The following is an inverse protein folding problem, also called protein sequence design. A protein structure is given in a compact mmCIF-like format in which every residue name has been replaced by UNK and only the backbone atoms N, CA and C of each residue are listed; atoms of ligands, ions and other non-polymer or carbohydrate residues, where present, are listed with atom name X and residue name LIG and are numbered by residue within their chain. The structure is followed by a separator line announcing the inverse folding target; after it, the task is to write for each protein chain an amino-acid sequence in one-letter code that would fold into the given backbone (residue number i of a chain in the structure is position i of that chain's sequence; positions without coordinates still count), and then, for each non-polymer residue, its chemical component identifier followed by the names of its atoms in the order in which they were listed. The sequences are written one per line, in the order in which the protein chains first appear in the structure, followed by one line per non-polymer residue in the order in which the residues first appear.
data_IF_111344990158
#
_entry.id   IF_111344990158
#
_cell.length_a   1.000
_cell.length_b   1.000
_cell.length_c   1.000
_cell.angle_alpha   90.00
_cell.angle_beta   90.00
_cell.angle_gamma   90.00
#
_symmetry.space_group_name_H-M   'P 1'
#
loop_
_entity.id
_entity.type
_entity.pdbx_description
1 polymer ?
#
# COMPACT_ATOMS: atom_id res chain seq x y z
N UNK A 1 -10.52 -43.33 -8.37
CA UNK A 1 -11.82 -43.79 -6.48
C UNK A 1 -10.66 -43.33 -5.26
N UNK A 2 -10.42 -42.04 -5.03
CA UNK A 2 -9.88 -41.80 -3.90
C UNK A 2 -10.08 -39.98 -3.42
N UNK A 3 -11.57 -40.12 -3.01
CA UNK A 3 -12.02 -38.95 -2.81
C UNK A 3 -11.87 -38.74 -1.83
N UNK A 4 -10.48 -37.51 -1.54
CA UNK A 4 -10.55 -36.57 -0.62
C UNK A 4 -11.33 -35.81 -0.70
N UNK A 5 -12.06 -35.66 0.55
CA UNK A 5 -12.97 -35.37 1.63
C UNK A 5 -12.15 -34.11 2.20
N UNK A 6 -11.97 -32.69 1.24
CA UNK A 6 -11.88 -31.53 1.80
C UNK A 6 -12.85 -31.23 3.01
N UNK A 7 -12.03 -31.49 4.65
CA UNK A 7 -12.81 -30.96 5.50
C UNK A 7 -12.96 -29.70 5.37
N UNK A 8 -14.94 -29.76 5.27
CA UNK A 8 -15.05 -28.41 5.54
C UNK A 8 -14.99 -27.69 6.82
N UNK A 9 -14.35 -26.72 7.03
CA UNK A 9 -14.22 -25.88 8.50
C UNK A 9 -15.60 -25.77 8.64
N UNK A 10 -16.65 -25.75 9.30
CA UNK A 10 -17.43 -25.31 9.85
C UNK A 10 -17.51 -24.27 10.96
N UNK A 11 -17.38 -22.55 10.50
CA UNK A 11 -17.05 -21.85 11.44
C UNK A 11 -17.97 -21.59 12.45
N UNK A 12 -17.61 -21.47 13.12
CA UNK A 12 -18.88 -21.86 14.42
C UNK A 12 -19.22 -20.65 15.15
N UNK A 13 -19.85 -20.04 15.70
CA UNK A 13 -20.41 -19.02 16.59
C UNK A 13 -20.04 -19.27 17.98
N UNK A 14 -19.12 -18.66 18.92
CA UNK A 14 -18.80 -19.11 20.28
C UNK A 14 -19.32 -17.81 20.78
N UNK A 15 -19.23 -18.63 22.18
CA UNK A 15 -19.04 -17.32 23.22
C UNK A 15 -17.83 -16.77 23.76
N UNK A 16 -18.08 -15.27 24.23
CA UNK A 16 -17.11 -14.56 24.93
C UNK A 16 -15.83 -15.62 25.53
N UNK A 17 -16.78 -15.96 26.81
CA UNK A 17 -16.46 -17.11 27.68
C UNK A 17 -15.44 -18.24 27.04
N UNK A 18 -15.34 -18.79 25.86
CA UNK A 18 -15.08 -19.93 25.56
C UNK A 18 -13.75 -19.23 24.66
N UNK A 19 -13.57 -17.66 24.13
CA UNK A 19 -12.73 -17.06 23.64
C UNK A 19 -11.77 -16.89 24.58
N UNK A 20 -12.08 -16.89 25.76
CA UNK A 20 -11.52 -16.50 26.70
C UNK A 20 -10.25 -17.50 27.57
N UNK A 21 -11.66 -18.96 27.72
CA UNK A 21 -10.89 -20.07 27.88
C UNK A 21 -9.94 -20.63 26.71
N UNK A 22 -9.57 -20.05 25.75
CA UNK A 22 -8.43 -20.50 25.20
C UNK A 22 -7.25 -19.45 25.11
N UNK A 23 -7.45 -18.29 25.58
CA UNK A 23 -6.20 -17.64 26.63
C UNK A 23 -5.58 -18.36 28.06
N UNK A 24 -6.79 -19.33 28.71
CA UNK A 24 -6.44 -19.95 30.19
C UNK A 24 -7.21 -19.05 30.95
N UNK A 25 -8.20 -18.43 30.66
CA UNK A 25 -9.68 -17.69 31.84
C UNK A 25 -8.97 -16.53 31.79
N UNK A 26 -10.64 -15.67 32.20
CA UNK A 26 -10.28 -14.88 32.57
C UNK A 26 -9.53 -13.90 33.94
N UNK A 27 -9.29 -14.85 34.86
CA UNK A 27 -8.80 -14.55 36.03
C UNK A 27 -6.96 -14.58 36.00
N UNK A 28 -6.66 -14.88 34.33
CA UNK A 28 -5.07 -14.56 34.51
C UNK A 28 -4.68 -14.19 32.97
N UNK A 29 -5.84 -13.60 32.10
CA UNK A 29 -5.45 -12.92 31.01
C UNK A 29 -5.59 -11.58 30.93
N UNK A 30 -3.80 -11.30 30.45
CA UNK A 30 -4.09 -9.41 30.27
C UNK A 30 -4.91 -9.09 28.67
N UNK A 31 -5.58 -7.82 28.78
CA UNK A 31 -6.34 -7.49 27.83
C UNK A 31 -5.42 -6.24 27.56
N UNK A 32 -5.44 -5.91 25.77
CA UNK A 32 -5.01 -5.07 24.94
C UNK A 32 -5.86 -4.28 24.33
N UNK A 33 -5.90 -3.22 23.25
CA UNK A 33 -6.36 -3.03 22.14
C UNK A 33 -5.19 -2.41 21.35
N UNK A 34 -5.38 -3.00 20.27
CA UNK A 34 -4.52 -2.82 19.19
C UNK A 34 -5.05 -2.90 17.76
N UNK A 35 -4.71 -1.52 17.29
CA UNK A 35 -5.21 -1.24 15.73
C UNK A 35 -7.09 -1.59 16.00
N UNK A 36 -7.79 -1.20 17.11
CA UNK A 36 -8.85 -1.64 17.33
C UNK A 36 -9.57 -2.76 17.57
N UNK A 37 -8.30 -4.16 17.55
CA UNK A 37 -8.77 -5.45 17.88
C UNK A 37 -8.25 -5.55 19.52
N UNK A 38 -9.38 -6.51 20.18
CA UNK A 38 -8.51 -6.77 21.38
C UNK A 38 -8.00 -7.85 21.32
N UNK A 39 -6.81 -7.81 22.09
CA UNK A 39 -5.51 -8.86 22.44
C UNK A 39 -5.65 -9.65 24.19
N UNK A 40 -5.86 -10.72 24.10
CA UNK A 40 -5.73 -11.62 25.35
C UNK A 40 -4.56 -11.99 25.17
N UNK A 41 -3.70 -12.40 25.82
CA UNK A 41 -2.24 -12.53 26.57
C UNK A 41 -2.40 -13.67 27.92
N UNK A 42 -2.43 -14.95 27.86
CA UNK A 42 -2.82 -15.43 28.89
C UNK A 42 -1.91 -16.77 28.82
N UNK A 43 -1.80 -17.67 29.71
CA UNK A 43 -1.05 -18.76 30.03
C UNK A 43 -1.28 -20.11 28.47
N UNK A 44 -2.38 -20.29 28.48
CA UNK A 44 -2.61 -21.15 27.28
C UNK A 44 -2.70 -20.69 25.97
N UNK A 45 -2.46 -19.36 25.61
CA UNK A 45 -2.24 -18.96 24.16
C UNK A 45 -2.70 -17.58 24.39
N UNK A 46 -2.64 -17.08 22.93
CA UNK A 46 -3.23 -15.52 22.77
C UNK A 46 -4.28 -15.35 22.15
N UNK A 47 -5.49 -14.52 22.13
CA UNK A 47 -7.13 -14.39 21.19
C UNK A 47 -7.07 -12.75 20.98
N UNK A 48 -6.95 -12.95 19.76
CA UNK A 48 -7.34 -11.77 18.76
C UNK A 48 -9.13 -11.67 18.46
N UNK A 49 -9.21 -10.83 18.99
CA UNK A 49 -11.10 -10.29 18.83
C UNK A 49 -10.82 -9.16 18.21
N UNK A 50 -11.55 -9.34 16.65
CA UNK A 50 -11.71 -7.49 15.82
C UNK A 50 -13.50 -7.48 15.56
N UNK A 51 -13.81 -6.49 15.57
CA UNK A 51 -14.86 -6.26 14.37
C UNK A 51 -15.03 -6.43 13.48
N UNK A 52 -16.01 -7.05 12.89
CA UNK A 52 -16.32 -7.48 11.48
C UNK A 52 -16.03 -5.95 10.60
N UNK A 53 -15.14 -5.65 9.79
CA UNK A 53 -15.36 -4.27 8.70
C UNK A 53 -13.60 -4.64 7.40
N UNK A 54 -13.86 -3.60 6.75
CA UNK A 54 -13.23 -3.27 5.80
C UNK A 54 -12.03 -1.91 5.78
N UNK A 55 -11.96 -1.36 7.22
CA UNK A 55 -11.44 -0.21 7.34
C UNK A 55 -9.36 -0.63 7.24
N UNK A 56 -9.09 0.61 6.35
CA UNK A 56 -7.78 0.32 5.92
C UNK A 56 -7.03 0.79 7.61
N UNK A 57 -5.74 0.42 7.67
CA UNK A 57 -5.36 0.93 9.24
C UNK A 57 -5.50 0.03 10.34
N UNK A 58 -6.74 -0.31 10.04
CA UNK A 58 -7.44 -1.09 11.41
C UNK A 58 -7.19 -2.60 11.67
N UNK A 59 -7.28 -3.10 12.37
CA UNK A 59 -6.84 -4.33 12.83
C UNK A 59 -8.60 -5.03 12.24
N UNK A 60 -7.71 -6.65 11.17
CA UNK A 60 -8.76 -7.12 10.48
C UNK A 60 -8.63 -8.21 9.63
N UNK A 61 -9.35 -9.15 8.97
CA UNK A 61 -9.44 -9.93 8.08
C UNK A 61 -9.11 -9.02 6.90
N UNK A 62 -7.62 -9.45 6.29
CA UNK A 62 -7.71 -8.90 5.16
C UNK A 62 -7.46 -9.65 4.14
N UNK A 63 -7.57 -10.72 3.57
CA UNK A 63 -7.73 -12.08 3.15
C UNK A 63 -8.24 -13.10 3.51
N UNK A 64 -9.26 -14.54 2.38
CA UNK A 64 -9.05 -15.50 2.67
C UNK A 64 -7.93 -15.86 4.08
N UNK A 65 -6.92 -15.82 3.47
CA UNK A 65 -5.40 -16.16 4.29
C UNK A 65 -5.14 -15.16 5.51
N UNK A 66 -5.14 -14.06 5.25
CA UNK A 66 -4.55 -13.23 6.34
C UNK A 66 -4.79 -12.36 7.20
N UNK A 67 -5.04 -12.20 8.10
CA UNK A 67 -5.56 -10.80 8.97
C UNK A 67 -3.93 -10.30 9.42
N UNK A 68 -4.74 -8.94 9.64
CA UNK A 68 -3.60 -7.82 9.94
C UNK A 68 -3.77 -6.67 11.17
N UNK A 69 -2.69 -7.51 11.92
CA UNK A 69 -2.83 -6.34 13.54
C UNK A 69 -1.98 -5.01 13.12
N UNK A 70 -2.56 -3.80 13.31
CA UNK A 70 -2.06 -2.96 13.19
C UNK A 70 -1.74 -2.29 14.44
N UNK A 71 -0.63 -1.59 14.65
CA UNK A 71 -0.07 -1.05 16.11
C UNK A 71 -0.38 0.25 15.92
N UNK A 72 0.50 1.45 16.78
CA UNK A 72 1.82 0.77 17.90
C UNK A 72 1.13 -0.22 18.81
N UNK A 73 1.66 -1.33 18.62
CA UNK A 73 1.37 -2.69 19.68
C UNK A 73 1.93 -1.93 21.04
N UNK A 74 1.27 -2.22 22.49
CA UNK A 74 2.35 -2.32 23.84
C UNK A 74 3.47 -3.65 23.51
N UNK A 75 4.31 -3.61 24.46
CA UNK A 75 5.57 -4.28 24.23
C UNK A 75 5.21 -5.66 24.97
N UNK A 76 3.90 -5.73 25.66
CA UNK A 76 3.64 -6.92 26.11
C UNK A 76 2.88 -8.33 24.91
N UNK A 77 1.97 -7.03 23.86
CA UNK A 77 1.92 -7.71 22.76
C UNK A 77 3.21 -8.04 21.87
N UNK A 78 3.76 -7.31 21.89
CA UNK A 78 4.98 -6.97 20.82
C UNK A 78 5.59 -8.59 21.24
N UNK A 79 6.55 -8.44 22.31
CA UNK A 79 7.02 -9.59 23.00
C UNK A 79 6.53 -10.82 23.19
N UNK A 80 4.92 -11.26 23.49
CA UNK A 80 4.59 -12.57 22.85
C UNK A 80 3.98 -12.87 21.43
N UNK A 81 3.82 -11.88 20.27
CA UNK A 81 3.75 -12.06 19.03
C UNK A 81 5.28 -12.53 18.49
N UNK A 82 6.17 -11.78 19.14
CA UNK A 82 7.92 -11.64 18.24
C UNK A 82 9.00 -12.68 18.89
N UNK A 83 8.44 -12.87 20.17
CA UNK A 83 9.51 -13.40 21.00
C UNK A 83 10.16 -12.51 21.33
N UNK A 84 11.03 -12.67 22.38
CA UNK A 84 12.15 -11.89 23.05
C UNK A 84 13.71 -12.21 21.98
N UNK A 85 13.55 -12.82 21.67
CA UNK A 85 14.74 -12.67 20.44
C UNK A 85 14.96 -12.06 19.16
N UNK A 86 15.90 -11.24 19.18
CA UNK A 86 16.21 -10.12 17.95
C UNK A 86 16.49 -11.85 16.49
N UNK A 87 16.24 -12.74 17.01
CA UNK A 87 16.52 -13.92 15.64
C UNK A 87 15.02 -14.13 15.15
N UNK A 88 14.75 -13.80 13.92
CA UNK A 88 13.68 -14.70 13.02
C UNK A 88 13.99 -15.93 13.31
N UNK A 89 13.01 -16.96 13.51
CA UNK A 89 12.57 -17.91 13.50
C UNK A 89 11.27 -18.62 14.66
N UNK A 90 10.57 -19.02 14.28
CA UNK A 90 9.48 -19.71 15.40
C UNK A 90 10.37 -20.71 16.04
N UNK A 91 10.05 -20.46 17.36
CA UNK A 91 10.60 -21.33 18.47
C UNK A 91 8.92 -22.51 18.31
N UNK A 92 9.41 -23.70 18.76
CA UNK A 92 8.47 -25.01 18.69
C UNK A 92 7.37 -24.14 20.27
N UNK A 93 8.17 -23.44 20.92
CA UNK A 93 7.72 -23.28 22.36
C UNK A 93 7.17 -22.06 21.95
N UNK A 94 6.18 -21.20 20.79
CA UNK A 94 5.53 -20.57 20.72
C UNK A 94 3.85 -20.76 21.32
N UNK A 95 3.17 -20.11 22.39
CA UNK A 95 1.77 -20.47 22.40
C UNK A 95 1.12 -19.59 21.22
N UNK A 96 -0.21 -20.75 21.11
CA UNK A 96 -1.21 -20.88 19.77
C UNK A 96 -1.90 -19.05 19.81
N UNK A 97 -1.85 -18.33 18.81
CA UNK A 97 -2.73 -17.28 18.38
C UNK A 97 -4.06 -18.31 18.05
N UNK A 98 -5.20 -17.63 18.29
CA UNK A 98 -6.90 -17.79 18.11
C UNK A 98 -7.04 -16.36 17.66
N UNK A 99 -7.57 -16.80 16.39
CA UNK A 99 -8.73 -15.46 15.89
C UNK A 99 -10.04 -15.55 16.26
N UNK A 100 -10.89 -14.41 16.58
CA UNK A 100 -12.10 -14.44 16.02
C UNK A 100 -13.01 -13.17 16.09
N UNK A 101 -13.99 -13.20 14.92
CA UNK A 101 -14.43 -11.78 14.79
C UNK A 101 -15.61 -11.76 15.33
N UNK A 102 -16.35 -10.34 15.62
CA UNK A 102 -17.44 -9.77 16.38
C UNK A 102 -17.65 -9.80 14.82
N UNK A 103 -19.30 -10.19 15.03
CA UNK A 103 -20.45 -9.79 14.02
C UNK A 103 -21.71 -9.53 15.12
N UNK A 104 -23.21 -9.07 14.66
CA UNK A 104 -24.00 -8.90 14.95
C UNK A 104 -24.63 -9.57 15.87
N UNK A 105 -24.47 -11.11 15.13
CA UNK A 105 -25.19 -12.33 15.84
C UNK A 105 -24.43 -13.33 16.88
N UNK A 106 -23.05 -12.52 17.45
CA UNK A 106 -22.10 -13.27 17.96
C UNK A 106 -20.23 -13.00 17.62
N UNK A 107 -19.85 -13.52 18.34
CA UNK A 107 -18.34 -13.91 17.94
C UNK A 107 -18.35 -15.54 16.75
N UNK A 108 -17.57 -15.36 15.58
CA UNK A 108 -17.43 -16.14 14.78
C UNK A 108 -15.64 -16.36 14.85
N UNK A 109 -15.49 -17.49 15.52
CA UNK A 109 -13.77 -18.00 15.45
C UNK A 109 -13.17 -19.13 13.96
N UNK A 110 -12.62 -18.06 14.09
CA UNK A 110 -11.78 -18.18 12.83
C UNK A 110 -10.53 -19.09 12.83
N UNK A 111 -10.27 -20.05 13.66
CA UNK A 111 -8.96 -20.97 13.53
C UNK A 111 -7.61 -20.44 14.41
N UNK A 112 -6.95 -20.79 13.90
CA UNK A 112 -5.92 -20.46 14.91
C UNK A 112 -4.81 -19.73 13.63
N UNK A 113 -3.65 -18.74 13.75
CA UNK A 113 -3.04 -18.05 12.95
C UNK A 113 -1.11 -18.19 13.38
N UNK A 114 -0.44 -18.21 12.18
CA UNK A 114 0.84 -17.86 12.50
C UNK A 114 1.51 -16.47 12.11
N UNK A 115 2.14 -16.07 12.62
CA UNK A 115 2.94 -14.84 12.19
C UNK A 115 3.87 -15.22 10.74
N UNK A 116 3.30 -14.23 9.41
CA UNK A 116 4.06 -14.39 8.22
C UNK A 116 5.51 -13.66 8.70
N UNK A 117 4.77 -11.88 8.65
CA UNK A 117 5.71 -10.89 8.97
C UNK A 117 5.27 -9.56 9.57
N UNK A 118 6.50 -9.18 10.47
CA UNK A 118 6.45 -8.25 11.27
C UNK A 118 6.90 -7.04 10.82
N UNK A 119 6.53 -5.72 10.77
CA UNK A 119 7.53 -4.63 10.70
C UNK A 119 7.23 -3.59 12.40
N UNK A 120 8.35 -3.22 13.01
CA UNK A 120 8.16 -2.69 14.53
C UNK A 120 9.04 -1.46 13.84
N UNK A 121 8.52 -0.72 14.81
CA UNK A 121 9.51 0.74 14.84
C UNK A 121 10.40 1.09 16.53
N UNK A 122 11.43 1.22 16.14
CA UNK A 122 11.76 1.82 17.29
C UNK A 122 11.73 3.56 17.66
N UNK A 123 11.32 3.76 18.83
CA UNK A 123 11.21 5.55 18.91
C UNK A 123 12.41 5.99 19.00
N UNK A 124 12.28 7.44 18.66
CA UNK A 124 13.32 8.36 18.76
C UNK A 124 13.79 8.55 19.54
N UNK A 125 14.51 8.18 20.46
CA UNK A 125 15.21 8.77 22.01
C UNK A 125 16.05 7.26 22.21
N UNK A 126 15.49 6.17 21.92
CA UNK A 126 16.10 5.05 22.42
C UNK A 126 15.21 4.37 23.31
N UNK A 127 14.62 2.93 23.32
CA UNK A 127 13.51 2.47 23.95
C UNK A 127 13.55 1.36 23.26
N UNK A 128 12.04 0.19 23.98
CA UNK A 128 12.08 -0.87 23.47
C UNK A 128 11.27 -0.77 21.65
N UNK A 129 11.71 -1.65 21.12
CA UNK A 129 10.57 -1.38 19.86
C UNK A 129 8.86 -1.88 19.79
N UNK A 130 8.26 -0.97 19.32
CA UNK A 130 7.29 -1.01 19.06
C UNK A 130 6.74 -1.81 17.51
N UNK A 131 5.80 -2.92 17.64
CA UNK A 131 5.41 -3.44 16.28
C UNK A 131 4.00 -2.57 16.20
N UNK A 132 4.55 -2.17 14.58
CA UNK A 132 3.75 -1.26 13.62
C UNK A 132 2.28 -2.10 13.07
N UNK A 133 2.82 -3.42 12.51
CA UNK A 133 2.19 -4.34 11.58
C UNK A 133 2.47 -5.55 11.84
N UNK A 134 1.69 -6.31 11.99
CA UNK A 134 1.82 -8.18 11.92
C UNK A 134 0.47 -8.60 11.03
N UNK A 135 1.38 -9.20 9.90
CA UNK A 135 0.32 -9.93 9.18
C UNK A 135 0.72 -11.47 10.03
N UNK A 136 -0.62 -11.64 10.10
CA UNK A 136 -1.09 -13.37 10.63
C UNK A 136 -1.82 -14.04 9.47
N UNK A 137 -0.82 -15.51 9.25
CA UNK A 137 -1.48 -15.95 7.79
C UNK A 137 -2.51 -17.42 9.19
N UNK A 138 -3.50 -17.25 8.70
CA UNK A 138 -4.99 -18.08 8.76
C UNK A 138 -4.31 -19.62 8.85
N UNK A 139 -4.31 -20.86 9.46
CA UNK A 139 -4.16 -22.29 8.94
C UNK A 139 -4.94 -22.91 8.43
N UNK A 140 -6.14 -22.50 8.19
CA UNK A 140 -7.29 -22.48 7.48
C UNK A 140 -7.55 -21.81 6.83
N UNK A 141 -7.78 -21.78 5.29
CA UNK A 141 -7.92 -20.19 4.61
C UNK A 141 -9.42 -20.19 5.10
N UNK A 142 -10.17 -19.23 4.34
CA UNK A 142 -11.89 -18.85 4.94
C UNK A 142 -11.98 -19.11 3.05
N UNK A 143 -13.17 -19.13 3.67
CA UNK A 143 -13.92 -19.98 2.41
C UNK A 143 -14.73 -18.33 1.95
N UNK A 144 -15.10 -18.17 0.63
CA UNK A 144 -15.51 -16.67 0.09
C UNK A 144 -16.88 -16.16 0.64
N UNK A 145 -18.14 -17.36 0.99
CA UNK A 145 -19.27 -16.57 1.94
C UNK A 145 -18.37 -16.17 3.52
N UNK A 146 -17.96 -16.83 3.83
CA UNK A 146 -17.23 -16.09 5.56
C UNK A 146 -16.31 -15.23 5.31
N UNK A 147 -15.11 -15.35 4.37
CA UNK A 147 -14.76 -13.55 3.94
C UNK A 147 -15.79 -12.47 4.07
N UNK A 148 -16.86 -12.81 2.84
CA UNK A 148 -17.82 -11.77 2.81
C UNK A 148 -18.56 -11.11 4.15
N UNK A 149 -18.67 -11.90 5.31
CA UNK A 149 -19.03 -11.78 6.24
C UNK A 149 -18.48 -10.98 7.33
N UNK A 150 -17.17 -11.89 7.58
CA UNK A 150 -15.99 -10.78 8.18
C UNK A 150 -15.42 -9.97 7.95
N UNK A 151 -14.97 -9.55 6.75
CA UNK A 151 -14.64 -8.46 5.56
C UNK A 151 -15.31 -7.77 4.77
N UNK A 152 -17.01 -7.27 5.16
CA UNK A 152 -17.75 -6.74 4.09
C UNK A 152 -17.29 -5.79 3.15
N UNK A 153 -17.32 -5.80 2.04
CA UNK A 153 -16.82 -5.02 0.98
C UNK A 153 -18.39 -3.63 1.54
N UNK A 154 -17.79 -2.76 1.92
CA UNK A 154 -18.62 -1.03 2.33
C UNK A 154 -19.14 -0.70 0.89
N UNK A 155 -20.85 0.28 0.83
CA UNK A 155 -20.80 0.43 -0.57
C UNK A 155 -19.67 1.23 -1.50
N UNK A 156 -19.82 1.39 -2.58
CA UNK A 156 -18.85 2.08 -3.06
C UNK A 156 -18.87 3.66 -2.68
N UNK A 157 -17.81 4.42 -1.94
CA UNK A 157 -18.17 5.65 -2.15
C UNK A 157 -18.11 6.35 -3.75
N UNK A 158 -18.16 7.73 -4.20
CA UNK A 158 -18.43 8.61 -5.17
C UNK A 158 -16.88 8.25 -5.31
N UNK A 159 -16.38 7.17 -6.25
CA UNK A 159 -15.17 6.68 -7.01
C UNK A 159 -14.48 8.00 -7.87
N UNK A 160 -13.00 8.11 -7.26
CA UNK A 160 -12.37 9.03 -8.33
C UNK A 160 -13.25 8.88 -9.62
N UNK A 161 -13.58 9.98 -10.73
CA UNK A 161 -13.83 9.55 -12.07
C UNK A 161 -12.40 9.86 -12.82
N UNK A 162 -12.77 9.67 -14.26
CA UNK A 162 -11.69 9.82 -15.32
C UNK A 162 -11.36 11.12 -16.27
N UNK A 163 -12.11 11.99 -15.42
CA UNK A 163 -12.56 13.44 -16.22
C UNK A 163 -11.02 13.58 -16.65
N UNK A 164 -9.77 13.68 -15.73
CA UNK A 164 -8.86 13.86 -15.94
C UNK A 164 -7.88 13.74 -16.93
N UNK A 165 -8.33 12.23 -18.16
CA UNK A 165 -7.71 11.66 -18.75
C UNK A 165 -7.98 12.57 -20.79
N UNK A 166 -8.67 13.70 -19.98
CA UNK A 166 -9.25 14.66 -21.23
C UNK A 166 -7.93 15.94 -21.66
N UNK A 167 -7.36 16.11 -20.37
CA UNK A 167 -6.51 16.88 -20.29
C UNK A 167 -4.72 16.62 -20.60
N UNK A 168 -4.69 15.09 -20.11
CA UNK A 168 -3.57 14.59 -20.75
C UNK A 168 -2.50 14.88 -21.82
N UNK A 169 -3.08 15.11 -22.93
CA UNK A 169 -2.70 15.42 -23.87
C UNK A 169 -2.48 16.84 -24.70
N UNK A 170 -2.89 18.00 -23.72
CA UNK A 170 -3.06 19.44 -23.93
C UNK A 170 -2.65 20.18 -22.59
N UNK A 171 -2.64 19.68 -21.32
CA UNK A 171 -3.23 20.37 -20.17
C UNK A 171 -2.81 19.08 -18.98
N UNK A 172 -1.42 18.87 -18.98
CA UNK A 172 -1.21 18.01 -18.04
C UNK A 172 -0.95 18.65 -16.33
N UNK A 173 -0.93 20.08 -16.39
CA UNK A 173 -0.89 20.41 -15.04
C UNK A 173 -2.64 20.30 -14.69
N UNK A 174 -3.40 20.62 -15.42
CA UNK A 174 -4.73 20.16 -14.91
C UNK A 174 -5.37 19.21 -15.02
N UNK A 175 -4.60 17.79 -15.48
CA UNK A 175 -4.52 16.48 -15.32
C UNK A 175 -4.36 16.05 -14.10
N UNK A 176 -2.84 16.48 -13.66
CA UNK A 176 -2.19 16.60 -12.73
C UNK A 176 -2.97 16.41 -11.03
N UNK A 177 -3.96 17.95 -11.28
CA UNK A 177 -4.61 18.46 -10.31
C UNK A 177 -5.82 17.93 -10.09
N UNK A 178 -6.45 17.68 -10.98
CA UNK A 178 -8.08 16.43 -11.01
C UNK A 178 -7.45 15.06 -10.32
N UNK A 179 -6.28 14.85 -10.83
CA UNK A 179 -6.06 12.92 -10.64
C UNK A 179 -5.51 13.19 -9.20
N UNK A 180 -4.65 13.87 -8.81
CA UNK A 180 -4.37 14.02 -7.26
C UNK A 180 -5.43 14.42 -6.21
N UNK A 181 -6.12 15.28 -6.88
CA UNK A 181 -7.35 15.63 -5.76
C UNK A 181 -8.52 14.76 -5.89
N UNK A 182 -8.70 14.20 -6.58
CA UNK A 182 -9.58 12.68 -6.75
C UNK A 182 -9.26 12.10 -5.70
N UNK A 183 -7.71 11.22 -5.63
CA UNK A 183 -6.82 9.82 -5.16
C UNK A 183 -6.99 10.31 -3.92
N UNK A 184 -6.01 11.33 -3.88
CA UNK A 184 -5.53 11.68 -1.87
C UNK A 184 -6.44 12.19 -1.53
N UNK A 185 -7.11 12.08 0.20
CA UNK A 185 -7.70 12.80 0.50
C UNK A 185 -6.93 13.83 1.17
N UNK A 186 -7.83 14.95 1.45
CA UNK A 186 -6.94 16.36 1.83
C UNK A 186 -6.58 15.67 3.52
N UNK A 187 -5.84 16.52 4.04
CA UNK A 187 -5.34 16.56 5.32
C UNK A 187 -6.30 17.11 6.05
N UNK A 188 -7.28 16.69 7.08
CA UNK A 188 -8.67 17.23 7.92
C UNK A 188 -7.80 18.57 8.96
N UNK A 189 -6.71 19.32 8.63
CA UNK A 189 -5.77 20.28 9.06
C UNK A 189 -6.12 21.15 8.47
N UNK A 190 -5.91 22.45 9.32
CA UNK A 190 -6.43 23.95 7.93
C UNK A 190 -4.71 24.01 7.45
N UNK A 191 -4.33 24.51 6.29
CA UNK A 191 -3.24 24.57 5.52
C UNK A 191 -2.68 25.69 6.46
N UNK A 192 -1.61 24.97 6.91
CA UNK A 192 -0.98 26.07 7.34
C UNK A 192 -0.19 27.47 6.71
N UNK A 193 0.08 28.46 6.55
CA UNK A 193 0.63 29.57 5.87
C UNK A 193 1.93 28.84 5.17
N UNK A 194 1.23 29.24 3.57
CA UNK A 194 1.99 28.98 2.85
C UNK A 194 3.76 28.60 3.01
N UNK A 195 3.83 27.47 3.21
CA UNK A 195 5.68 27.24 2.91
C UNK A 195 6.27 27.33 1.89
N UNK A 196 5.91 27.47 0.86
CA UNK A 196 6.54 27.92 -0.21
C UNK A 196 7.39 29.41 0.32
N UNK A 197 8.48 30.01 0.36
CA UNK A 197 8.81 31.23 0.21
C UNK A 197 9.34 31.96 -1.20
N UNK A 198 9.28 33.08 -1.44
CA UNK A 198 9.50 33.70 -2.25
C UNK A 198 10.69 33.97 -3.12
N UNK A 199 11.12 32.55 -2.56
CA UNK A 199 12.30 32.38 -3.77
C UNK A 199 12.02 30.86 -4.38
N UNK A 200 11.04 30.37 -4.12
CA UNK A 200 10.01 29.26 -5.48
C UNK A 200 10.44 29.63 -6.64
N UNK A 201 10.65 31.18 -7.11
CA UNK A 201 10.17 31.57 -8.36
C UNK A 201 11.42 31.21 -9.97
N UNK A 202 12.18 30.09 -8.92
CA UNK A 202 13.43 29.44 -10.39
C UNK A 202 12.76 27.63 -10.58
N UNK A 203 11.80 27.22 -9.69
CA UNK A 203 11.42 25.77 -9.80
C UNK A 203 10.37 26.12 -11.37
N UNK A 204 10.39 24.84 -12.02
CA UNK A 204 9.30 24.70 -12.90
C UNK A 204 8.39 25.03 -12.65
N UNK A 205 7.10 25.23 -13.69
CA UNK A 205 5.62 25.38 -12.98
C UNK A 205 5.13 24.16 -12.29
N UNK A 206 5.39 23.04 -13.36
CA UNK A 206 4.67 21.51 -12.69
C UNK A 206 5.21 21.14 -11.40
N UNK A 207 6.36 21.51 -10.88
CA UNK A 207 7.13 21.16 -9.26
C UNK A 207 6.27 22.44 -8.59
N UNK A 208 6.28 23.23 -8.84
CA UNK A 208 5.42 24.40 -7.94
C UNK A 208 3.74 24.01 -7.63
N UNK A 209 3.37 23.43 -8.85
CA UNK A 209 1.86 23.09 -9.08
C UNK A 209 1.85 21.27 -7.82
N UNK A 210 2.86 21.09 -7.70
CA UNK A 210 2.63 19.56 -7.33
C UNK A 210 2.58 19.86 -5.82
N UNK A 211 3.79 21.19 -5.41
CA UNK A 211 3.98 21.30 -3.97
C UNK A 211 2.76 22.55 -3.42
N UNK A 212 2.05 23.03 -4.37
CA UNK A 212 1.13 23.63 -3.82
C UNK A 212 -0.59 22.43 -3.46
N UNK A 213 -0.36 21.27 -4.20
CA UNK A 213 -0.84 19.86 -3.99
C UNK A 213 -1.00 18.85 -2.61
N UNK A 214 0.35 19.31 -2.60
CA UNK A 214 1.20 18.75 -1.17
C UNK A 214 0.69 19.54 -0.11
N UNK A 215 0.54 20.86 0.51
CA UNK A 215 0.00 21.44 1.29
C UNK A 215 -1.10 21.23 1.30
N UNK A 216 -1.83 20.25 1.01
CA UNK A 216 -3.26 19.90 1.77
C UNK A 216 -3.52 18.35 1.73
N UNK A 217 -2.21 17.54 0.85
CA UNK A 217 -2.35 15.98 0.57
C UNK A 217 -0.91 15.71 0.39
N UNK A 218 -0.45 16.17 2.10
CA UNK A 218 1.21 15.16 1.47
C UNK A 218 1.69 14.24 0.90
N UNK A 219 0.65 12.91 1.21
CA UNK A 219 0.79 12.00 0.62
C UNK A 219 0.91 11.61 -1.05
N UNK A 220 0.51 13.12 -2.11
CA UNK A 220 0.85 13.59 -3.30
C UNK A 220 2.62 13.42 -3.75
N UNK A 221 3.32 13.42 -2.48
CA UNK A 221 4.63 13.56 -3.01
C UNK A 221 5.28 12.04 -3.12
N UNK A 222 4.30 11.30 -2.52
CA UNK A 222 4.27 9.94 -2.54
C UNK A 222 5.44 9.52 -1.27
N UNK A 223 4.57 8.12 -1.05
CA UNK A 223 5.05 6.78 -0.01
C UNK A 223 5.74 5.52 -0.08
N UNK A 224 5.98 5.34 -1.09
CA UNK A 224 6.90 4.47 -1.84
C UNK A 224 8.04 4.87 -2.14
N UNK A 225 8.19 5.65 -3.28
CA UNK A 225 9.17 6.69 -4.07
C UNK A 225 9.07 8.25 -3.67
N UNK A 226 9.57 9.08 -3.14
CA UNK A 226 9.27 10.14 -2.67
C UNK A 226 10.19 11.59 -3.26
N UNK A 227 8.84 12.43 -3.76
CA UNK A 227 9.14 13.88 -4.67
C UNK A 227 10.07 14.62 -3.38
N UNK A 228 10.94 14.72 -3.28
CA UNK A 228 11.49 15.89 -1.92
C UNK A 228 10.90 16.90 -1.93
N UNK A 229 10.27 17.62 -0.86
CA UNK A 229 10.09 18.76 -0.60
C UNK A 229 10.56 20.00 -1.03
N UNK A 230 9.98 20.72 -1.06
CA UNK A 230 11.12 21.27 -2.01
C UNK A 230 12.60 22.17 -1.28
N UNK A 231 12.53 22.09 0.16
CA UNK A 231 13.49 22.55 1.22
C UNK A 231 14.78 21.90 1.31
N UNK A 232 14.50 20.31 0.71
CA UNK A 232 15.52 19.73 0.75
C UNK A 232 15.89 18.75 -0.59
N UNK A 233 15.58 18.93 -1.67
CA UNK A 233 16.36 19.93 -3.02
C UNK A 233 17.93 20.37 -2.83
N UNK A 234 18.55 19.59 -3.15
CA UNK A 234 20.01 19.40 -3.73
C UNK A 234 20.52 19.16 -4.87
N UNK A 235 21.61 19.03 -5.01
CA UNK A 235 22.19 19.18 -6.19
C UNK A 235 22.73 17.58 -6.21
N UNK A 236 22.77 16.85 -6.75
CA UNK A 236 23.63 15.78 -6.86
C UNK A 236 25.23 15.50 -6.73
N UNK A 237 26.02 14.26 -6.29
CA UNK A 237 27.01 14.37 -6.30
C UNK A 237 28.30 14.70 -7.19
N UNK A 238 27.58 15.20 -8.24
CA UNK A 238 28.78 15.40 -9.27
C UNK A 238 28.14 16.93 -9.74
N UNK A 239 27.36 17.55 -8.67
CA UNK A 239 26.39 18.67 -9.11
C UNK A 239 26.12 19.39 -10.60
N UNK A 240 25.82 18.22 -11.34
CA UNK A 240 24.82 18.21 -12.65
C UNK A 240 23.55 18.25 -12.63
N UNK A 241 22.97 17.79 -11.54
CA UNK A 241 21.06 17.57 -11.61
C UNK A 241 20.86 18.47 -10.52
N UNK A 242 20.18 18.76 -10.35
CA UNK A 242 19.41 19.18 -9.02
C UNK A 242 18.19 17.84 -8.58
N UNK A 243 18.37 17.01 -7.72
CA UNK A 243 17.68 15.69 -7.71
C UNK A 243 16.05 16.42 -6.66
N UNK A 244 15.14 16.43 -7.12
CA UNK A 244 13.97 16.60 -6.97
C UNK A 244 13.16 15.24 -6.35
N UNK A 245 13.57 13.75 -7.02
CA UNK A 245 13.05 12.74 -6.48
C UNK A 245 14.04 11.81 -6.11
N UNK A 246 13.69 10.75 -5.39
CA UNK A 246 14.08 9.92 -4.82
C UNK A 246 13.59 8.46 -4.87
N UNK A 247 14.11 7.10 -5.14
CA UNK A 247 13.70 5.92 -5.19
C UNK A 247 13.90 5.73 -3.70
N UNK A 248 12.74 4.94 -2.57
CA UNK A 248 12.36 4.22 -1.62
C UNK A 248 13.80 3.35 -0.81
N UNK A 249 14.43 3.28 -1.74
CA UNK A 249 15.29 2.21 -1.17
C UNK A 249 17.12 2.84 -1.10
N UNK A 250 17.01 4.55 -2.10
CA UNK A 250 17.98 5.04 -2.24
C UNK A 250 18.61 4.36 -3.53
N UNK A 251 18.03 3.42 -4.19
CA UNK A 251 18.77 3.07 -5.43
C UNK A 251 19.25 3.97 -6.78
N UNK A 252 18.09 4.88 -6.76
CA UNK A 252 18.08 5.54 -8.09
C UNK A 252 17.34 6.84 -7.47
N UNK A 253 18.08 8.41 -7.86
CA UNK A 253 16.98 9.22 -7.75
C UNK A 253 16.68 10.15 -9.56
N UNK A 254 15.57 11.20 -9.16
CA UNK A 254 15.20 11.94 -10.44
C UNK A 254 15.88 13.23 -10.17
N UNK A 255 15.94 13.77 -11.36
CA UNK A 255 16.68 15.45 -10.82
C UNK A 255 16.60 16.03 -12.71
N UNK A 256 16.80 17.64 -12.79
CA UNK A 256 16.44 18.07 -13.93
C UNK A 256 18.03 18.96 -13.86
N UNK A 257 18.50 19.11 -15.68
CA UNK A 257 19.60 19.96 -15.49
C UNK A 257 19.87 20.81 -14.75
N UNK A 258 20.97 21.05 -13.67
CA UNK A 258 21.34 21.85 -12.73
C UNK A 258 22.00 23.31 -13.50
N UNK A 259 20.64 24.13 -14.17
CA UNK A 259 21.16 25.36 -14.95
C UNK A 259 20.33 26.46 -14.47
N UNK A 260 20.57 27.43 -13.83
CA UNK A 260 19.44 27.93 -13.12
C UNK A 260 19.59 29.93 -13.82
N UNK A 261 19.87 29.87 -15.10
CA UNK A 261 19.89 30.99 -16.00
C UNK A 261 18.79 31.24 -15.98
N UNK A 262 17.87 30.23 -16.93
CA UNK A 262 16.74 30.13 -17.37
C UNK A 262 15.37 28.88 -17.10
N UNK A 263 14.52 28.70 -16.18
CA UNK A 263 14.10 27.50 -15.76
C UNK A 263 12.88 27.26 -17.22
N UNK A 264 13.36 26.59 -17.97
CA UNK A 264 12.27 25.52 -19.29
C UNK A 264 10.79 25.58 -18.14
N UNK A 265 10.27 25.57 -19.25
CA UNK A 265 8.74 25.65 -18.41
C UNK A 265 8.26 24.22 -18.07
N UNK A 266 8.57 23.59 -18.90
CA UNK A 266 8.56 21.65 -19.11
C UNK A 266 9.91 20.95 -19.39
N UNK A 267 10.75 21.09 -18.27
CA UNK A 267 11.89 20.20 -19.01
C UNK A 267 12.24 18.64 -18.64
N UNK A 268 13.60 18.40 -19.13
CA UNK A 268 13.81 16.78 -19.67
C UNK A 268 13.86 16.49 -17.87
N UNK A 269 12.74 15.20 -17.69
CA UNK A 269 13.80 14.85 -16.47
C UNK A 269 15.15 13.63 -16.81
N UNK A 270 15.96 13.63 -15.85
CA UNK A 270 16.89 12.33 -15.56
C UNK A 270 16.62 11.77 -14.75
N UNK A 271 16.76 10.27 -14.93
CA UNK A 271 17.19 9.32 -13.72
C UNK A 271 18.53 8.56 -13.91
N UNK A 272 19.02 8.70 -12.51
CA UNK A 272 20.59 8.32 -12.11
C UNK A 272 20.39 7.34 -11.03
N UNK A 273 21.09 6.03 -11.42
CA UNK A 273 21.64 5.00 -10.68
C UNK A 273 23.09 5.65 -10.08
N UNK A 274 23.22 5.86 -8.85
CA UNK A 274 24.02 6.11 -7.90
C UNK A 274 25.68 6.02 -8.88
N UNK A 275 26.24 4.93 -9.17
CA UNK A 275 27.30 5.12 -10.56
C UNK A 275 26.72 5.08 -11.58
N UNK A 276 26.11 5.27 -11.96
CA UNK A 276 25.46 4.86 -13.82
C UNK A 276 25.61 6.69 -14.43
N UNK A 277 25.86 6.48 -15.81
CA UNK A 277 25.18 7.73 -16.73
C UNK A 277 24.03 8.06 -16.44
N UNK A 278 23.74 9.18 -16.25
CA UNK A 278 21.91 10.01 -16.20
C UNK A 278 21.79 9.35 -17.70
N UNK A 279 20.16 9.13 -17.62
CA UNK A 279 19.36 8.53 -18.66
C UNK A 279 18.14 9.56 -18.41
N UNK A 280 17.44 9.63 -19.59
CA UNK A 280 16.46 10.55 -19.52
C UNK A 280 14.90 9.69 -19.43
N UNK A 281 14.18 10.06 -18.52
CA UNK A 281 13.17 9.29 -19.14
C UNK A 281 11.90 10.29 -19.89
N UNK A 282 11.19 9.38 -20.47
CA UNK A 282 10.57 9.54 -21.45
C UNK A 282 9.51 10.87 -22.22
N UNK A 283 8.89 10.94 -20.64
CA UNK A 283 7.96 12.37 -20.74
C UNK A 283 8.84 13.44 -19.85
N UNK A 284 8.11 14.64 -20.15
CA UNK A 284 9.25 15.88 -19.65
C UNK A 284 8.46 16.29 -18.40
N UNK A 285 8.48 16.95 -17.64
CA UNK A 285 8.75 16.75 -16.34
C UNK A 285 6.68 16.94 -15.82
N UNK A 286 6.21 17.46 -16.36
CA UNK A 286 4.72 17.39 -16.40
C UNK A 286 4.22 16.52 -17.03
N UNK A 287 4.54 15.05 -17.78
CA UNK A 287 4.20 14.19 -17.57
C UNK A 287 4.71 13.06 -16.73
N UNK A 288 5.57 13.31 -16.58
CA UNK A 288 6.79 12.48 -15.61
C UNK A 288 5.81 12.51 -14.01
N UNK A 289 5.57 13.66 -13.62
CA UNK A 289 4.89 14.19 -12.43
C UNK A 289 3.32 13.51 -12.77
N UNK A 290 2.61 13.42 -13.49
CA UNK A 290 1.64 12.97 -13.91
C UNK A 290 1.75 10.97 -13.49
N UNK A 291 2.92 10.71 -14.07
CA UNK A 291 3.30 8.99 -14.37
C UNK A 291 3.70 8.82 -12.58
N UNK A 292 4.26 9.51 -12.07
CA UNK A 292 4.90 9.40 -10.90
C UNK A 292 3.62 9.60 -9.77
N UNK A 293 2.70 9.94 -9.63
CA UNK A 293 1.55 9.70 -9.01
C UNK A 293 0.59 8.90 -8.85
N UNK A 294 0.57 8.29 -10.51
CA UNK A 294 -0.31 7.11 -11.09
C UNK A 294 0.77 5.99 -10.33
N UNK A 295 2.50 6.14 -10.62
CA UNK A 295 2.89 5.33 -9.66
C UNK A 295 2.69 4.99 -8.43
N UNK A 296 2.83 5.82 -7.72
CA UNK A 296 2.44 5.88 -6.26
C UNK A 296 1.15 5.55 -5.86
N UNK A 297 0.15 5.87 -6.64
CA UNK A 297 -1.25 5.07 -6.56
C UNK A 297 -1.44 4.22 -6.90
N UNK A 298 -0.62 3.28 -7.56
CA UNK A 298 -0.57 1.86 -7.67
C UNK A 298 0.09 0.62 -6.48
N UNK A 299 1.21 1.51 -6.44
CA UNK A 299 2.00 0.90 -5.37
C UNK A 299 1.75 1.19 -3.52
N UNK A 300 1.24 2.01 -3.50
CA UNK A 300 1.05 2.51 -2.05
C UNK A 300 -0.05 2.74 -1.59
N UNK A 301 -1.58 2.43 -2.58
CA UNK A 301 -2.90 2.56 -2.21
C UNK A 301 -3.12 1.63 -1.11
N UNK A 302 -4.53 1.84 -0.19
CA UNK A 302 -4.72 0.64 0.78
C UNK A 302 -5.06 -0.37 0.39
N UNK A 303 -5.44 -0.44 -0.10
CA UNK A 303 -5.93 -1.81 -1.09
C UNK A 303 -5.49 -2.04 -2.58
N UNK A 304 -4.91 -3.33 -2.41
CA UNK A 304 -3.83 -3.86 -4.09
C UNK A 304 -3.92 -5.02 -4.11
N UNK A 305 -3.83 -5.09 -5.97
CA UNK A 305 -3.08 -6.20 -6.37
C UNK A 305 -2.00 -6.33 -6.87
N UNK A 306 -1.18 -7.77 -6.78
CA UNK A 306 0.14 -7.77 -7.44
C UNK A 306 0.07 -8.87 -7.83
N UNK A 307 0.49 -9.01 -8.78
CA UNK A 307 1.15 -10.37 -9.71
C UNK A 307 2.14 -10.47 -10.36
N UNK A 308 3.12 -11.24 -10.32
CA UNK A 308 4.68 -11.14 -11.26
C UNK A 308 4.44 -11.93 -11.91
N UNK A 309 5.44 -12.05 -13.26
CA UNK A 309 5.56 -13.11 -14.23
C UNK A 309 4.07 -13.45 -15.56
N UNK A 310 3.35 -12.46 -15.50
CA UNK A 310 2.60 -12.52 -16.77
C UNK A 310 2.72 -12.45 -18.01
N UNK A 311 2.10 -13.45 -18.94
CA UNK A 311 2.19 -12.86 -20.15
C UNK A 311 1.55 -12.26 -20.56
N UNK A 312 2.02 -11.74 -22.11
CA UNK A 312 1.26 -10.51 -23.01
C UNK A 312 -0.12 -11.11 -22.53
N UNK A 313 -0.34 -12.02 -22.91
CA UNK A 313 -2.27 -12.44 -23.17
C UNK A 313 -3.02 -12.14 -21.92
N UNK A 314 -1.88 -12.62 -20.48
CA UNK A 314 -2.79 -12.15 -19.58
C UNK A 314 -2.79 -11.04 -19.06
N UNK A 315 -2.00 -9.85 -19.62
CA UNK A 315 -1.66 -8.37 -19.32
C UNK A 315 -3.22 -7.63 -20.06
N UNK A 316 -3.15 -8.32 -21.48
CA UNK A 316 -4.49 -7.98 -22.79
C UNK A 316 -5.76 -8.02 -21.97
N UNK A 317 -5.65 -9.85 -21.20
CA UNK A 317 -7.26 -9.98 -20.16
C UNK A 317 -7.28 -8.60 -19.54
N UNK A 318 -6.24 -8.64 -18.27
CA UNK A 318 -6.26 -7.49 -17.05
C UNK A 318 -6.77 -6.49 -17.85
N UNK A 319 -5.83 -5.90 -19.01
CA UNK A 319 -6.42 -4.27 -19.07
C UNK A 319 -7.50 -3.68 -19.99
N UNK A 320 -8.12 -4.95 -20.79
CA UNK A 320 -9.11 -5.19 -21.52
C UNK A 320 -10.10 -4.10 -21.03
N UNK A 321 -10.57 -4.39 -19.42
CA UNK A 321 -11.53 -3.58 -19.23
C UNK A 321 -11.44 -1.97 -18.53
N UNK A 322 -9.83 -1.62 -18.86
CA UNK A 322 -9.49 -0.74 -18.40
C UNK A 322 -9.02 0.61 -19.44
N UNK A 323 -8.85 1.74 -19.18
CA UNK A 323 -8.39 2.82 -20.00
C UNK A 323 -7.35 3.06 -19.65
N UNK A 324 -6.94 3.09 -21.16
CA UNK A 324 -5.00 3.28 -20.83
C UNK A 324 -4.77 4.64 -20.86
N UNK A 325 -3.69 5.13 -20.26
CA UNK A 325 -3.38 6.58 -19.74
C UNK A 325 -2.48 6.81 -21.53
N UNK A 326 -2.89 8.05 -21.66
CA UNK A 326 -2.23 8.39 -23.30
C UNK A 326 -0.65 9.10 -22.75
N UNK A 327 0.05 8.50 -21.96
CA UNK A 327 1.63 8.99 -21.88
C UNK A 327 2.87 7.75 -22.63
N UNK A 328 3.66 8.10 -22.80
CA UNK A 328 5.14 6.96 -23.08
C UNK A 328 5.36 6.35 -21.68
N UNK A 329 6.14 5.71 -21.73
CA UNK A 329 6.62 4.52 -20.56
C UNK A 329 7.16 5.17 -19.57
N UNK A 330 6.95 5.23 -18.32
CA UNK A 330 7.92 5.42 -17.17
C UNK A 330 9.06 4.18 -16.47
N UNK A 331 9.79 5.61 -16.47
CA UNK A 331 11.25 4.34 -15.96
C UNK A 331 11.61 4.01 -17.44
N UNK A 332 13.39 4.38 -17.73
CA UNK A 332 13.95 4.60 -18.40
C UNK A 332 14.31 2.84 -18.56
N UNK A 333 14.28 1.77 -17.31
CA UNK A 333 14.85 0.47 -17.37
C UNK A 333 13.52 -0.72 -17.59
N UNK A 334 12.48 -0.34 -16.55
CA UNK A 334 10.97 -1.10 -16.40
C UNK A 334 10.32 -0.35 -16.87
N UNK A 335 10.01 -0.65 -18.60
CA UNK A 335 9.13 0.39 -19.35
C UNK A 335 7.63 0.00 -18.48
N UNK A 336 7.18 1.22 -17.99
CA UNK A 336 5.94 0.70 -17.01
C UNK A 336 4.91 1.53 -17.97
N UNK A 337 3.67 1.03 -18.25
CA UNK A 337 2.10 1.56 -18.83
C UNK A 337 0.92 1.62 -17.49
N UNK A 338 0.49 2.47 -17.73
CA UNK A 338 -1.09 2.59 -16.95
C UNK A 338 -1.95 2.56 -17.65
N UNK A 339 -2.83 2.01 -16.61
CA UNK A 339 -4.17 2.00 -17.21
C UNK A 339 -5.53 1.86 -15.69
N UNK A 340 -6.10 3.13 -16.08
CA UNK A 340 -7.15 2.97 -15.04
C UNK A 340 -8.60 2.97 -15.19
N UNK A 341 -9.33 2.77 -14.08
CA UNK A 341 -10.89 2.73 -13.67
C UNK A 341 -11.35 3.77 -12.95
N UNK A 342 -12.54 4.01 -12.91
CA UNK A 342 -12.96 4.83 -11.49
C UNK A 342 -12.29 4.07 -10.18
N UNK A 343 -11.46 4.99 -9.54
CA UNK A 343 -10.78 4.73 -8.17
C UNK A 343 -9.69 3.67 -8.33
N UNK A 344 -9.28 2.84 -9.42
CA UNK A 344 -8.61 1.76 -9.71
C UNK A 344 -7.42 2.58 -10.83
N UNK A 345 -6.19 2.55 -9.80
CA UNK A 345 -5.07 2.64 -11.46
C UNK A 345 -4.17 1.21 -11.05
N UNK A 346 -3.91 0.50 -12.67
CA UNK A 346 -3.10 -0.12 -13.08
C UNK A 346 -1.39 0.08 -13.54
N UNK A 347 -0.42 -0.64 -12.89
CA UNK A 347 0.42 0.26 -13.78
C UNK A 347 1.03 -1.41 -13.94
N UNK A 348 1.83 -1.23 -15.33
CA UNK A 348 2.15 -2.77 -16.00
C UNK A 348 3.80 -2.32 -16.35
N UNK A 349 4.79 -3.15 -15.92
CA UNK A 349 6.06 -3.33 -16.00
C UNK A 349 6.62 -4.51 -16.84
N UNK A 350 7.58 -4.02 -17.95
CA UNK A 350 8.34 -4.83 -18.20
C UNK A 350 9.20 -6.04 -17.43
N UNK A 351 9.15 -7.10 -16.80
CA UNK A 351 10.04 -7.65 -16.10
C UNK A 351 11.49 -7.60 -17.22
N UNK A 352 12.26 -7.46 -16.02
CA UNK A 352 13.89 -7.48 -16.15
C UNK A 352 14.17 -9.22 -16.51
N UNK A 353 14.13 -9.21 -18.19
CA UNK A 353 14.89 -10.02 -18.76
C UNK A 353 13.84 -11.39 -18.97
N UNK A 354 12.91 -11.72 -19.00
CA UNK A 354 12.21 -13.06 -18.95
C UNK A 354 11.08 -12.02 -20.29
N UNK A 355 10.51 -11.40 -21.03
CA UNK A 355 9.45 -11.10 -22.10
C UNK A 355 8.00 -10.92 -21.38
N UNK A 356 8.30 -11.27 -19.48
CA UNK A 356 6.86 -11.20 -18.97
C UNK A 356 6.72 -10.00 -18.36
N UNK A 357 5.86 -9.74 -17.71
CA UNK A 357 5.06 -8.46 -17.07
C UNK A 357 4.68 -8.43 -15.71
N UNK A 358 5.03 -7.48 -14.57
CA UNK A 358 4.72 -7.28 -13.52
C UNK A 358 3.81 -6.15 -13.49
N UNK A 359 2.91 -6.65 -12.58
CA UNK A 359 1.49 -6.04 -12.35
C UNK A 359 0.82 -5.67 -10.48
N UNK A 360 1.31 -3.91 -10.70
CA UNK A 360 0.57 -3.59 -9.96
C UNK A 360 -1.03 -3.04 -9.60
N UNK A 361 -1.91 -3.48 -8.93
CA UNK A 361 -3.19 -2.70 -9.00
C UNK A 361 -2.98 -1.72 -7.39
N UNK A 362 -4.04 -0.18 -7.43
CA UNK A 362 -4.17 0.04 -6.55
C UNK A 362 -5.20 0.83 -6.61
N UNK A 363 -6.16 0.73 -5.58
CA UNK A 363 -7.70 1.27 -5.36
C UNK A 363 -7.61 2.13 -4.38
N UNK A 364 -8.94 3.17 -4.70
CA UNK A 364 -9.01 3.98 -3.35
C UNK A 364 -9.71 3.41 -2.56
N UNK A 365 -10.73 2.31 -2.97
CA UNK A 365 -11.97 1.45 -2.02
C UNK A 365 -11.91 0.01 -2.61
N UNK A 366 -11.60 -0.99 -1.89
CA UNK A 366 -12.06 -2.48 -2.12
C UNK A 366 -12.71 -2.64 -3.63
N UNK A 367 -13.85 -1.78 -3.22
CA UNK A 367 -14.91 -2.49 -4.74
C UNK A 367 -14.22 -2.19 -6.35
N UNK A 368 -13.27 -1.27 -6.18
CA UNK A 368 -12.53 -1.04 -7.47
C UNK A 368 -11.99 -2.35 -7.88
N UNK A 369 -11.27 -2.82 -7.18
CA UNK A 369 -10.66 -4.05 -7.99
C UNK A 369 -11.52 -5.10 -8.07
N UNK A 370 -12.90 -4.97 -8.25
CA UNK A 370 -13.68 -5.63 -9.33
C UNK A 370 -13.87 -5.43 -10.71
N UNK A 371 -12.98 -4.49 -11.22
CA UNK A 371 -12.91 -4.25 -12.00
C UNK A 371 -11.96 -4.79 -12.62
N UNK A 372 -10.85 -5.44 -12.43
CA UNK A 372 -10.23 -6.34 -13.12
C UNK A 372 -10.43 -8.29 -12.96
N UNK A 373 -10.62 -8.85 -13.87
CA UNK A 373 -11.31 -9.80 -14.27
C UNK A 373 -10.51 -11.08 -13.67
N UNK A 374 -11.54 -11.65 -13.35
CA UNK A 374 -11.13 -13.04 -12.98
C UNK A 374 -10.11 -14.00 -13.98
N UNK A 375 -9.10 -14.57 -13.55
CA UNK A 375 -7.83 -14.64 -14.59
C UNK A 375 -7.29 -15.94 -14.21
N UNK A 376 -6.34 -16.79 -14.74
CA UNK A 376 -5.84 -17.79 -14.49
C UNK A 376 -4.15 -17.18 -14.15
N UNK A 377 -4.16 -16.69 -13.13
CA UNK A 377 -2.61 -16.47 -12.50
C UNK A 377 -2.90 -16.78 -10.94
N UNK A 378 -1.69 -16.96 -10.22
CA UNK A 378 -1.67 -16.48 -8.75
C UNK A 378 -1.10 -15.15 -8.37
N UNK A 379 -2.44 -14.57 -7.48
CA UNK A 379 -1.95 -13.50 -7.02
C UNK A 379 -0.86 -13.24 -5.93
N UNK A 380 0.42 -12.72 -6.03
CA UNK A 380 0.98 -12.81 -4.96
C UNK A 380 0.46 -12.16 -3.67
N UNK A 381 -0.23 -11.04 -4.31
CA UNK A 381 -1.58 -9.85 -2.93
C UNK A 381 -2.75 -9.89 -4.15
N UNK A 382 -3.90 -10.02 -2.83
CA UNK A 382 -5.34 -9.26 -3.59
C UNK A 382 -6.30 -8.76 -2.70
N UNK A 383 -6.09 -8.08 -2.46
CA UNK A 383 -6.83 -7.17 -1.14
C UNK A 383 -8.56 -7.30 -1.81
N UNK A 384 -9.15 -7.75 -3.25
CA UNK A 384 -10.23 -8.54 -2.85
C UNK A 384 -11.43 -7.72 -3.76
#
# INVERSE_FOLDING_TARGET
MADGVAATALWVLVEAAEMEALAGGSAGAQRFTVGGATVLLGPSGSVIVTAAGDVPGHSGVWSAEEFRLFGPAPVPVTKRLLGDSEAWGADESSLPIHLAVRLDEGLLYLGRVRLSRAETTRPAGGGESALTICVLRLDTPLSRPVLRRVRPTAPAPDLPDLGWLKHVNGDRGAALEQFVTGWYPAAGQPPSPSSVPAGSRSLPGGLQQLYLLAEQRPDALGRHNHILPWHELQSDPLGELLVFGVENQGCFYWGLPWTWDEPQDDPTVWFREYDDKPVTEQEPLSGFLLQFSLFEAAMSADYVGCVDSLSDRQVQQLTAPLQRVPLRSFGPQARTRFYVAPGLVLSVSDALNDGKFDLWAGATHRSALQALPEFDAEWLRFDG
#
